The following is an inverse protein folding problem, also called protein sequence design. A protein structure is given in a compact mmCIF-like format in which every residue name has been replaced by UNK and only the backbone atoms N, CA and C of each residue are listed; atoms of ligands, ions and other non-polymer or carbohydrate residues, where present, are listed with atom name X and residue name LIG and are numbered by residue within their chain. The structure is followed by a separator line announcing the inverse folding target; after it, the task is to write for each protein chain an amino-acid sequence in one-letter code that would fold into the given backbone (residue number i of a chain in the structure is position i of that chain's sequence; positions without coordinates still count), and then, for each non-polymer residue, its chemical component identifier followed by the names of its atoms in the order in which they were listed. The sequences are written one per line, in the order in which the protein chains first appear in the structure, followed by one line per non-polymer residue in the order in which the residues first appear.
data_IF_454362075603
#
_entry.id   IF_454362075603
#
_cell.length_a   1.000
_cell.length_b   1.000
_cell.length_c   1.000
_cell.angle_alpha   90.00
_cell.angle_beta   90.00
_cell.angle_gamma   90.00
#
_symmetry.space_group_name_H-M   'P 1'
#
loop_
_entity.id
_entity.type
_entity.pdbx_description
1 polymer ?
#
# COMPACT_ATOMS: atom_id res chain seq x y z
N UNK A 1 2.77 26.97 22.07
CA UNK A 1 2.99 25.79 21.33
C UNK A 1 3.45 24.63 22.57
N UNK A 2 2.64 23.81 22.29
CA UNK A 2 2.92 23.24 24.07
C UNK A 2 3.58 21.90 23.34
N UNK A 3 4.64 21.54 24.01
CA UNK A 3 6.35 20.18 23.51
C UNK A 3 5.26 19.03 23.27
N UNK A 4 4.07 18.81 23.81
CA UNK A 4 3.15 17.97 23.05
C UNK A 4 2.45 18.03 21.84
N UNK A 5 2.70 18.90 21.22
CA UNK A 5 1.86 19.28 19.60
C UNK A 5 3.05 19.07 18.74
N UNK A 6 4.07 19.41 19.22
CA UNK A 6 5.44 19.14 18.10
C UNK A 6 5.59 17.65 17.95
N UNK A 7 5.45 17.03 19.27
CA UNK A 7 5.97 15.31 20.03
C UNK A 7 4.70 14.47 18.63
N UNK A 8 3.72 14.72 19.10
CA UNK A 8 2.54 14.15 18.16
C UNK A 8 2.31 14.53 16.74
N UNK A 9 2.69 15.76 15.98
CA UNK A 9 3.31 16.07 14.47
C UNK A 9 4.05 15.60 14.18
N UNK A 10 5.48 15.38 14.76
CA UNK A 10 6.45 14.46 14.64
C UNK A 10 5.97 13.30 14.43
N UNK A 11 5.14 12.17 15.42
CA UNK A 11 5.16 11.13 15.36
C UNK A 11 4.21 10.88 14.45
N UNK A 12 2.68 11.74 14.23
CA UNK A 12 2.37 11.52 13.07
C UNK A 12 2.53 10.99 11.44
N UNK A 13 3.88 12.71 11.27
CA UNK A 13 4.93 12.59 10.42
C UNK A 13 5.59 11.42 9.69
N UNK A 14 6.12 10.88 10.74
CA UNK A 14 6.69 9.74 10.77
C UNK A 14 5.81 8.36 10.51
N UNK A 15 4.80 8.13 10.62
CA UNK A 15 3.98 7.61 10.55
C UNK A 15 3.10 7.62 8.75
N UNK A 16 2.69 8.64 8.45
CA UNK A 16 2.64 9.45 7.01
C UNK A 16 4.00 8.95 6.50
N UNK A 17 5.17 8.94 6.66
CA UNK A 17 6.18 8.95 5.96
C UNK A 17 6.90 7.46 5.85
N UNK A 18 6.64 6.34 7.11
CA UNK A 18 6.63 4.90 6.55
C UNK A 18 5.46 4.77 5.84
N UNK A 19 4.23 4.76 5.69
CA UNK A 19 3.24 4.89 4.77
C UNK A 19 3.87 4.71 3.47
N UNK A 20 4.34 6.45 3.52
CA UNK A 20 4.45 6.67 2.34
C UNK A 20 5.66 5.78 1.49
N UNK A 21 6.90 5.45 2.44
CA UNK A 21 7.74 4.23 2.06
C UNK A 21 7.42 3.05 1.76
N UNK A 22 6.54 2.59 2.86
CA UNK A 22 5.82 1.06 2.41
C UNK A 22 5.67 1.14 1.01
N UNK A 23 4.75 2.36 0.37
CA UNK A 23 3.89 2.01 -0.57
C UNK A 23 4.83 2.77 -1.79
N UNK A 24 6.12 3.49 -1.73
CA UNK A 24 6.97 3.87 -2.46
C UNK A 24 8.34 2.97 -2.78
N UNK A 25 8.81 2.29 -1.75
CA UNK A 25 9.70 1.40 -1.53
C UNK A 25 9.47 0.13 -2.70
N UNK A 26 9.55 0.28 -4.11
CA UNK A 26 10.05 -1.13 -4.78
C UNK A 26 10.20 -1.80 -4.50
N UNK A 27 9.47 -2.57 -4.50
CA UNK A 27 9.53 -4.08 -4.24
C UNK A 27 11.36 -4.09 -4.90
N UNK A 28 11.94 -5.19 -4.24
CA UNK A 28 13.17 -5.44 -4.16
C UNK A 28 13.64 -6.41 -5.13
N UNK A 29 13.05 -6.28 -6.29
CA UNK A 29 13.06 -7.46 -7.44
C UNK A 29 13.66 -6.93 -8.26
N UNK A 30 14.03 -5.52 -8.18
CA UNK A 30 15.55 -4.94 -9.20
C UNK A 30 16.84 -5.55 -8.46
N UNK A 31 17.08 -5.23 -7.51
CA UNK A 31 18.40 -5.70 -6.82
C UNK A 31 18.38 -7.54 -6.68
N UNK A 32 17.32 -7.91 -7.10
CA UNK A 32 17.12 -9.67 -7.31
C UNK A 32 17.78 -10.21 -8.33
N UNK A 33 17.00 -9.53 -9.76
CA UNK A 33 17.38 -9.14 -11.27
C UNK A 33 18.89 -8.81 -11.17
N UNK A 34 19.24 -7.81 -10.99
CA UNK A 34 20.64 -6.98 -10.97
C UNK A 34 21.36 -7.90 -10.37
N UNK A 35 21.20 -8.79 -9.12
CA UNK A 35 22.19 -10.21 -8.45
C UNK A 35 21.96 -11.03 -9.38
N UNK A 36 20.75 -11.99 -10.36
CA UNK A 36 20.78 -13.23 -10.66
C UNK A 36 21.56 -12.65 -12.11
N UNK A 37 21.74 -11.46 -12.95
CA UNK A 37 22.79 -11.62 -13.90
C UNK A 37 24.44 -11.35 -13.54
N UNK A 38 24.50 -11.24 -11.78
CA UNK A 38 26.05 -12.12 -11.85
C UNK A 38 26.00 -12.95 -11.38
N UNK A 39 24.65 -13.77 -11.08
CA UNK A 39 24.81 -15.08 -10.45
C UNK A 39 24.03 -16.32 -11.16
N UNK A 40 24.88 -15.92 -12.51
CA UNK A 40 24.71 -17.15 -13.71
C UNK A 40 25.28 -18.11 -13.57
N UNK A 41 26.15 -18.62 -12.26
CA UNK A 41 26.52 -19.43 -11.75
C UNK A 41 27.38 -20.15 -10.72
N UNK A 42 26.06 -19.74 -10.04
CA UNK A 42 26.39 -20.67 -8.35
C UNK A 42 25.45 -20.94 -7.87
N UNK A 43 25.16 -22.79 -7.85
CA UNK A 43 24.11 -23.19 -7.11
C UNK A 43 24.21 -23.17 -5.93
N UNK A 44 23.52 -22.31 -5.11
CA UNK A 44 23.08 -21.89 -3.73
C UNK A 44 21.94 -22.90 -2.71
N UNK A 45 22.30 -23.83 -1.81
CA UNK A 45 21.56 -24.35 -0.79
C UNK A 45 20.52 -23.27 -0.18
N UNK A 46 19.37 -24.41 -0.19
CA UNK A 46 18.04 -23.76 0.41
C UNK A 46 18.42 -23.47 1.76
N UNK A 47 19.50 -23.30 2.72
CA UNK A 47 19.51 -22.73 3.88
C UNK A 47 20.39 -21.60 4.29
N UNK A 48 20.88 -20.98 3.12
CA UNK A 48 21.78 -19.60 3.04
C UNK A 48 20.61 -18.39 2.52
N UNK A 49 19.53 -19.18 1.86
CA UNK A 49 18.47 -18.23 1.80
C UNK A 49 17.45 -17.47 2.18
N UNK A 50 17.09 -18.59 3.85
CA UNK A 50 16.48 -18.89 4.74
C UNK A 50 17.16 -17.47 6.07
N UNK A 51 18.47 -17.11 6.28
CA UNK A 51 19.50 -16.83 6.71
C UNK A 51 19.12 -15.31 6.23
N UNK A 52 19.04 -14.74 5.39
CA UNK A 52 19.34 -13.16 4.48
C UNK A 52 17.73 -12.59 4.65
N UNK A 53 17.14 -13.58 5.31
CA UNK A 53 15.56 -12.74 5.17
C UNK A 53 15.19 -11.65 6.39
N UNK A 54 15.22 -10.70 5.85
CA UNK A 54 14.88 -9.37 7.09
C UNK A 54 13.92 -9.60 7.90
N UNK A 55 13.99 -9.23 9.26
CA UNK A 55 12.91 -9.20 10.19
C UNK A 55 11.90 -9.12 10.08
N UNK A 56 11.14 -8.05 8.37
CA UNK A 56 10.31 -7.48 8.33
C UNK A 56 9.56 -8.90 7.23
N UNK A 57 10.31 -9.74 6.50
CA UNK A 57 9.74 -11.06 6.37
C UNK A 57 8.83 -11.73 6.81
N UNK A 58 9.84 -11.93 8.13
CA UNK A 58 9.39 -13.01 9.43
C UNK A 58 8.36 -12.73 10.35
N UNK A 59 8.30 -11.37 10.62
CA UNK A 59 7.18 -10.53 11.47
C UNK A 59 6.38 -9.93 11.32
N UNK A 60 6.46 -8.76 10.47
CA UNK A 60 5.42 -7.95 9.46
C UNK A 60 4.62 -8.89 9.19
N UNK A 61 5.15 -9.14 8.19
CA UNK A 61 4.22 -10.02 6.78
C UNK A 61 3.56 -11.26 7.27
N UNK A 62 3.80 -11.78 8.22
CA UNK A 62 2.73 -13.27 8.78
C UNK A 62 1.40 -12.00 9.82
N UNK A 63 1.87 -11.24 10.47
CA UNK A 63 1.11 -10.37 10.89
C UNK A 63 0.27 -9.40 10.25
N UNK A 64 0.44 -8.92 9.24
CA UNK A 64 -0.37 -8.18 8.27
C UNK A 64 -1.19 -9.34 7.22
N UNK A 65 -0.76 -10.24 7.08
CA UNK A 65 -1.38 -11.21 6.71
C UNK A 65 -2.71 -11.88 7.48
N UNK A 66 -2.26 -12.24 8.93
CA UNK A 66 -3.49 -12.36 9.84
C UNK A 66 -4.54 -11.34 10.07
N UNK A 67 -4.21 -10.19 10.13
CA UNK A 67 -5.01 -9.17 10.68
C UNK A 67 -5.48 -8.87 8.93
N UNK A 68 -5.14 -9.20 8.19
CA UNK A 68 -5.87 -8.84 6.66
C UNK A 68 -6.76 -10.27 6.71
N UNK A 69 -6.50 -11.21 6.84
CA UNK A 69 -7.74 -11.88 6.66
C UNK A 69 -8.89 -12.34 7.64
N UNK A 70 -8.44 -11.78 8.97
CA UNK A 70 -9.73 -10.97 9.52
C UNK A 70 -10.36 -9.84 9.42
N UNK A 71 -9.97 -8.89 9.02
CA UNK A 71 -10.55 -8.09 8.05
C UNK A 71 -11.57 -8.77 6.89
N UNK A 72 -11.00 -9.06 5.89
CA UNK A 72 -11.52 -10.23 4.53
C UNK A 72 -12.89 -11.09 5.23
N UNK A 73 -12.32 -11.89 6.23
CA UNK A 73 -13.33 -13.01 6.30
C UNK A 73 -14.27 -11.90 6.72
N UNK A 74 -14.88 -11.04 7.18
CA UNK A 74 -15.88 -9.85 7.73
C UNK A 74 -16.30 -9.14 6.52
N UNK A 75 -15.56 -9.53 5.20
CA UNK A 75 -16.17 -8.80 3.60
C UNK A 75 -16.64 -10.12 3.38
N UNK A 76 -17.67 -9.68 2.87
CA UNK A 76 -18.54 -10.68 1.39
C UNK A 76 -17.44 -10.92 0.38
N UNK A 77 -17.17 -12.54 0.55
CA UNK A 77 -16.50 -13.02 -0.90
C UNK A 77 -16.64 -12.28 -1.99
N UNK A 78 -18.21 -11.25 -2.75
CA UNK A 78 -17.82 -10.85 -4.12
C UNK A 78 -17.16 -9.56 -3.99
N UNK A 79 -16.71 -9.12 -2.56
CA UNK A 79 -15.93 -7.99 -2.36
C UNK A 79 -14.69 -8.34 -2.90
N UNK A 80 -14.05 -8.89 -1.92
CA UNK A 80 -12.59 -9.72 -2.27
C UNK A 80 -12.72 -10.07 -3.61
N UNK A 81 -13.46 -10.37 -4.79
CA UNK A 81 -12.81 -10.55 -6.33
C UNK A 81 -13.61 -9.38 -7.15
N UNK A 82 -13.66 -8.19 -6.67
CA UNK A 82 -13.62 -6.98 -6.72
C UNK A 82 -12.21 -5.97 -6.53
N UNK A 83 -12.23 -6.47 -5.20
CA UNK A 83 -10.59 -6.09 -4.89
C UNK A 83 -9.94 -6.61 -5.77
N UNK A 84 -9.60 -8.10 -5.56
CA UNK A 84 -8.20 -9.04 -6.57
C UNK A 84 -8.62 -8.20 -8.09
N UNK A 85 -9.49 -7.99 -8.68
CA UNK A 85 -9.56 -7.91 -10.01
C UNK A 85 -8.90 -6.38 -10.50
N UNK A 86 -9.65 -5.43 -9.40
CA UNK A 86 -9.21 -3.73 -9.39
C UNK A 86 -7.15 -3.92 -9.55
N UNK A 87 -7.30 -4.61 -7.97
CA UNK A 87 -5.26 -4.64 -7.81
C UNK A 87 -4.75 -5.38 -9.44
N UNK A 88 -5.53 -6.82 -9.93
CA UNK A 88 -5.06 -7.14 -10.89
C UNK A 88 -4.91 -6.48 -12.31
N UNK A 89 -5.88 -5.38 -12.24
CA UNK A 89 -6.00 -4.32 -13.33
C UNK A 89 -5.16 -3.41 -13.08
N UNK A 90 -4.70 -3.16 -11.91
CA UNK A 90 -3.23 -1.68 -11.47
C UNK A 90 -2.20 -2.45 -11.83
N UNK A 91 -2.04 -3.43 -12.47
CA UNK A 91 -0.56 -4.50 -12.45
C UNK A 91 -0.33 -4.86 -11.25
N UNK A 92 -0.60 -5.06 -10.28
CA UNK A 92 -0.47 -5.94 -8.76
C UNK A 92 0.54 -4.30 -8.26
N UNK A 93 0.40 -3.39 -7.77
CA UNK A 93 1.37 -3.10 -7.21
C UNK A 93 1.39 -2.94 -5.99
N UNK A 94 3.20 -3.20 -5.71
CA UNK A 94 3.67 -3.59 -4.89
C UNK A 94 3.27 -5.37 -4.29
N UNK A 95 3.17 -6.23 -5.34
CA UNK A 95 2.55 -7.61 -5.22
C UNK A 95 1.56 -7.86 -4.07
N UNK A 96 0.82 -6.43 -3.47
CA UNK A 96 0.09 -6.54 -2.22
C UNK A 96 -1.45 -7.65 -2.64
N UNK A 97 -2.02 -8.38 -2.11
CA UNK A 97 -2.87 -9.58 -1.43
C UNK A 97 -4.31 -8.23 -1.40
N UNK A 98 -5.39 -8.68 -1.60
CA UNK A 98 -6.29 -8.40 -1.24
C UNK A 98 -6.50 -8.23 0.54
N UNK A 99 -5.77 -8.90 1.18
CA UNK A 99 -5.55 -8.81 2.43
C UNK A 99 -4.48 -8.04 2.99
N UNK A 100 -3.56 -7.48 2.13
CA UNK A 100 -2.52 -6.46 2.42
C UNK A 100 -3.30 -4.85 2.08
N UNK A 101 -3.81 -5.03 1.16
CA UNK A 101 -4.78 -3.25 0.78
C UNK A 101 -5.49 -3.31 2.08
N UNK A 102 -6.45 -4.46 1.94
CA UNK A 102 -7.47 -3.99 3.20
C UNK A 102 -6.72 -3.60 4.19
N UNK A 103 -5.55 -3.87 5.24
CA UNK A 103 -4.29 -3.60 6.68
C UNK A 103 -4.11 -2.34 6.37
N UNK A 104 -3.88 -1.98 4.89
CA UNK A 104 -3.46 -0.77 4.19
C UNK A 104 -4.67 0.66 3.99
N UNK A 105 -5.42 0.34 3.64
CA UNK A 105 -6.92 1.17 3.68
C UNK A 105 -7.23 1.16 5.69
N UNK A 106 -6.99 0.47 6.69
CA UNK A 106 -7.17 0.31 7.77
C UNK A 106 -6.13 1.53 8.52
N UNK A 107 -4.80 1.30 7.83
CA UNK A 107 -3.57 1.86 8.48
C UNK A 107 -3.94 3.46 8.22
N UNK A 108 -4.08 3.54 6.81
CA UNK A 108 -4.32 5.06 6.38
C UNK A 108 -5.31 6.09 6.91
N UNK A 109 -6.40 5.11 7.26
CA UNK A 109 -7.70 5.82 8.15
C UNK A 109 -7.39 5.96 9.52
N UNK A 110 -6.70 5.04 10.26
CA UNK A 110 -6.11 5.05 11.51
C UNK A 110 -5.25 6.71 11.16
N UNK A 111 -4.18 6.78 10.47
CA UNK A 111 -3.33 7.88 10.10
C UNK A 111 -4.44 9.12 10.25
N UNK A 112 -5.11 9.37 8.86
CA UNK A 112 -5.83 10.34 9.07
C UNK A 112 -6.79 10.76 9.92
N UNK A 113 -7.42 10.24 11.09
CA UNK A 113 -7.95 10.19 12.23
C UNK A 113 -7.21 10.73 13.37
N UNK A 114 -5.81 10.25 13.51
CA UNK A 114 -5.00 10.54 14.56
C UNK A 114 -5.00 12.34 14.15
N UNK A 115 -4.56 12.53 12.78
CA UNK A 115 -4.28 13.91 12.64
C UNK A 115 -5.75 14.86 12.78
N UNK A 116 -6.37 14.17 12.26
CA UNK A 116 -8.26 14.98 12.40
C UNK A 116 -8.58 15.10 14.10
N UNK A 117 -8.33 14.23 14.71
CA UNK A 117 -8.49 14.25 16.22
C UNK A 117 -7.21 15.28 17.12
N UNK A 118 -6.05 15.43 16.25
CA UNK A 118 -4.83 16.91 17.11
C UNK A 118 -5.45 18.00 16.28
N UNK A 119 -5.79 18.21 15.42
CA UNK A 119 -6.21 19.56 13.92
C UNK A 119 -7.50 19.72 15.05
N UNK A 120 -8.81 18.99 15.51
CA UNK A 120 -10.17 19.28 16.08
C UNK A 120 -9.14 19.64 17.48
N UNK A 121 -8.40 18.85 17.79
CA UNK A 121 -7.82 19.69 19.59
C UNK A 121 -7.44 20.79 19.47
N UNK A 122 -6.58 21.71 18.36
CA UNK A 122 -5.99 22.30 18.36
C UNK A 122 -7.24 23.85 17.86
N UNK A 123 -8.40 23.63 16.87
CA UNK A 123 -9.14 24.42 16.83
C UNK A 123 -10.53 24.12 18.06
N UNK A 124 -11.03 23.38 18.29
CA UNK A 124 -11.79 23.14 19.68
C UNK A 124 -11.60 22.79 21.02
N UNK A 125 -10.68 23.55 21.55
CA UNK A 125 -10.05 23.41 22.53
C UNK A 125 -11.24 23.29 23.87
N UNK A 126 -12.10 23.37 23.93
CA UNK A 126 -13.47 23.19 24.59
C UNK A 126 -14.19 22.21 24.78
N UNK A 127 -14.78 22.00 23.92
CA UNK A 127 -15.65 20.80 22.65
C UNK A 127 -15.01 19.28 22.07
N UNK A 128 -15.18 18.58 23.57
CA UNK A 128 -15.04 16.87 23.61
C UNK A 128 -15.57 15.98 22.16
N UNK A 129 -16.75 16.39 22.44
CA UNK A 129 -17.53 15.89 20.95
C UNK A 129 -17.21 16.14 19.91
N UNK A 130 -17.17 17.92 19.81
CA UNK A 130 -16.32 18.07 18.29
C UNK A 130 -15.33 17.54 18.06
N UNK A 131 -14.47 17.45 18.87
CA UNK A 131 -12.84 17.14 18.50
C UNK A 131 -13.08 15.00 18.38
N UNK A 132 -13.61 14.54 18.80
CA UNK A 132 -13.91 13.13 18.43
C UNK A 132 -14.68 13.09 16.98
N UNK A 133 -15.90 13.88 16.94
CA UNK A 133 -16.49 14.28 15.39
C UNK A 133 -15.38 14.53 14.64
N UNK A 134 -14.80 15.06 14.72
CA UNK A 134 -13.37 15.04 13.80
C UNK A 134 -12.60 14.48 13.24
N UNK A 135 -12.21 13.53 14.54
CA UNK A 135 -11.61 12.37 14.31
C UNK A 135 -11.97 11.27 13.54
N UNK A 136 -13.59 10.53 14.20
CA UNK A 136 -14.58 9.80 12.93
C UNK A 136 -14.67 10.31 11.59
N UNK A 137 -14.77 11.67 10.88
CA UNK A 137 -14.50 12.35 10.02
C UNK A 137 -13.43 11.99 9.47
N UNK A 138 -12.08 11.83 10.00
CA UNK A 138 -11.02 12.25 9.76
C UNK A 138 -10.73 10.56 9.56
N UNK A 139 -10.92 9.33 9.59
CA UNK A 139 -11.19 8.30 9.58
C UNK A 139 -11.82 7.94 8.22
N UNK A 140 -12.70 8.22 7.98
CA UNK A 140 -13.93 8.04 6.84
C UNK A 140 -12.94 8.68 5.72
N UNK A 141 -12.92 9.88 5.93
CA UNK A 141 -12.11 10.06 4.45
C UNK A 141 -10.44 9.47 4.15
N UNK A 142 -9.86 9.20 5.41
CA UNK A 142 -8.88 8.69 4.89
C UNK A 142 -8.31 7.08 4.51
N UNK A 143 -9.82 6.45 5.02
CA UNK A 143 -9.96 5.08 4.40
C UNK A 143 -10.34 5.32 3.24
N UNK A 144 -10.86 6.27 2.27
CA UNK A 144 -11.11 6.35 1.14
C UNK A 144 -9.69 6.57 0.25
N UNK A 145 -9.01 7.40 0.80
CA UNK A 145 -7.87 7.91 -0.24
C UNK A 145 -7.06 6.81 -0.89
N UNK A 146 -7.29 5.49 -0.18
CA UNK A 146 -6.32 4.41 -0.92
C UNK A 146 -6.81 3.71 -2.47
N UNK A 147 -8.28 4.00 -1.75
CA UNK A 147 -9.27 3.62 -3.28
C UNK A 147 -8.91 4.34 -4.25
N UNK A 148 -9.04 5.71 -4.07
CA UNK A 148 -9.02 6.49 -5.23
C UNK A 148 -7.22 6.46 -6.14
N UNK A 149 -6.52 6.37 -4.86
CA UNK A 149 -4.82 6.43 -5.63
C UNK A 149 -4.74 4.88 -6.13
N UNK A 150 -5.65 3.59 -5.96
CA UNK A 150 -6.09 2.30 -6.64
C UNK A 150 -6.33 2.92 -8.11
N UNK A 151 -7.33 3.70 -8.36
CA UNK A 151 -7.95 3.62 -9.02
C UNK A 151 -7.22 4.63 -10.13
N UNK A 152 -6.56 5.74 -10.05
CA UNK A 152 -5.60 6.58 -10.59
C UNK A 152 -4.56 5.94 -11.37
N UNK A 153 -3.98 4.74 -10.43
CA UNK A 153 -2.77 4.15 -11.11
C UNK A 153 -3.37 2.88 -12.43
N UNK A 154 -4.73 2.46 -11.94
CA UNK A 154 -5.02 1.61 -13.27
C UNK A 154 -5.34 2.09 -14.27
N UNK A 155 -6.21 3.62 -14.19
CA UNK A 155 -6.27 4.44 -15.35
C UNK A 155 -5.28 4.93 -15.58
N UNK A 156 -4.01 4.93 -14.97
CA UNK A 156 -2.35 5.33 -15.72
C UNK A 156 -2.06 4.67 -16.51
N UNK A 157 -2.24 2.91 -15.91
CA UNK A 157 -1.85 1.76 -17.25
C UNK A 157 -2.63 1.23 -18.28
N UNK A 158 -3.87 1.66 -18.04
CA UNK A 158 -5.15 1.55 -19.18
C UNK A 158 -4.40 2.59 -20.34
N UNK A 159 -3.95 3.75 -19.51
CA UNK A 159 -3.60 5.04 -20.66
C UNK A 159 -2.44 4.23 -21.80
N UNK A 160 -1.53 3.73 -20.68
CA UNK A 160 -0.41 3.34 -21.27
C UNK A 160 -0.13 2.33 -22.04
N UNK A 161 -1.13 1.26 -21.62
CA UNK A 161 -1.80 0.05 -22.46
C UNK A 161 -2.20 0.60 -23.93
N UNK A 162 -3.40 1.37 -23.79
CA UNK A 162 -3.82 2.40 -24.74
C UNK A 162 -3.11 2.46 -26.15
N UNK A 163 -2.19 3.13 -25.25
CA UNK A 163 -0.95 4.28 -26.41
C UNK A 163 0.27 2.88 -27.15
N UNK A 164 0.32 2.03 -26.07
CA UNK A 164 1.37 0.67 -26.79
C UNK A 164 0.72 -0.47 -27.72
N UNK A 165 -0.49 -0.30 -27.83
CA UNK A 165 -1.55 -1.39 -28.31
C UNK A 165 -1.19 -1.14 -29.84
N UNK A 166 -0.84 -0.07 -30.41
CA UNK A 166 -0.77 0.03 -31.95
C UNK A 166 0.71 -0.30 -32.75
N UNK A 167 1.63 0.54 -31.71
CA UNK A 167 3.23 -0.50 -32.14
C UNK A 167 3.30 -1.87 -31.66
N UNK A 168 2.44 -2.26 -30.94
CA UNK A 168 2.38 -4.16 -30.76
C UNK A 168 1.77 -4.50 -32.01
N UNK A 169 0.49 -4.35 -32.91
CA UNK A 169 -0.08 -4.67 -33.43
C UNK A 169 1.02 -4.50 -34.65
N UNK A 170 1.48 -3.37 -34.95
CA UNK A 170 2.44 -2.97 -35.70
C UNK A 170 3.69 -4.26 -36.30
N UNK A 171 4.15 -4.13 -35.00
CA UNK A 171 5.43 -5.58 -34.36
C UNK A 171 4.99 -6.97 -35.07
N UNK A 172 3.59 -7.31 -34.50
CA UNK A 172 3.25 -8.52 -35.06
C UNK A 172 2.81 -8.83 -36.66
N UNK A 173 2.56 -7.53 -37.09
CA UNK A 173 2.47 -7.82 -38.74
C UNK A 173 4.00 -8.12 -38.81
N UNK A 174 4.94 -6.97 -39.20
CA UNK A 174 6.48 -7.23 -39.24
C UNK A 174 6.92 -8.56 -39.55
N UNK A 175 6.47 -9.15 -37.68
CA UNK A 175 6.94 -10.62 -37.61
C UNK A 175 6.45 -11.75 -38.28
N UNK A 176 5.47 -11.51 -39.03
CA UNK A 176 4.80 -13.04 -39.78
C UNK A 176 4.90 -12.37 -41.18
N UNK A 177 5.61 -11.03 -41.66
CA UNK A 177 6.23 -11.19 -43.36
C UNK A 177 7.70 -11.71 -43.17
#
# INVERSE_FOLDING_TARGET
MNIFTIVFAFLAFSGVFIAIQAVTAKPRQDLIAERLAQYRDHNLTLDEIELSLPFSERFIKPALERLGSVLTSRMAKNRQVVLQNKINLAGRPYALSVNGFEVFKVIAGIIVALLGFWIGGLLFSTSFPLRVGAAGLGFLVGRYLPDVWLNNKIKGRQKELRLALPNALDLLTISVE
#
